data_IF_741780260831
#
_entry.id   IF_741780260831
#
_cell.length_a   1.000
_cell.length_b   1.000
_cell.length_c   1.000
_cell.angle_alpha   90.00
_cell.angle_beta   90.00
_cell.angle_gamma   90.00
#
_symmetry.space_group_name_H-M   'P 1'
#
loop_
_entity.id
_entity.type
_entity.pdbx_description
1 polymer ?
#
# COMPACT_ATOMS: atom_id res chain seq x y z
N UNK A 1 -1.00 3.89 27.13
CA UNK A 1 -0.11 3.66 27.49
C UNK A 1 0.14 1.78 27.02
N UNK A 2 -0.58 1.29 27.26
CA UNK A 2 -1.10 -0.55 27.18
C UNK A 2 -0.83 -0.55 25.92
N UNK A 3 -1.06 0.11 24.69
CA UNK A 3 -1.43 -0.30 23.68
C UNK A 3 -0.06 -0.31 22.42
N UNK A 4 0.29 1.42 23.18
CA UNK A 4 1.75 1.47 22.59
C UNK A 4 3.11 0.29 22.27
N UNK A 5 3.13 -0.38 24.06
CA UNK A 5 4.01 -1.42 24.14
C UNK A 5 3.76 -2.65 23.50
N UNK A 6 2.59 -2.62 23.43
CA UNK A 6 2.18 -4.11 22.42
C UNK A 6 2.78 -4.08 20.94
N UNK A 7 2.45 -2.44 20.29
CA UNK A 7 2.58 -2.51 18.76
C UNK A 7 4.18 -2.67 18.66
N UNK A 8 4.89 -1.92 19.76
CA UNK A 8 6.36 -2.11 19.48
C UNK A 8 7.00 -3.68 19.42
N UNK A 9 6.14 -4.40 20.01
CA UNK A 9 6.52 -5.76 20.58
C UNK A 9 6.17 -6.06 19.06
N UNK A 10 5.43 -5.80 18.78
CA UNK A 10 4.60 -6.81 17.23
C UNK A 10 5.15 -6.49 16.55
N UNK A 11 6.40 -4.97 16.23
CA UNK A 11 7.12 -4.62 15.26
C UNK A 11 8.78 -5.09 15.50
N UNK A 12 8.86 -5.24 16.55
CA UNK A 12 10.13 -5.67 16.98
C UNK A 12 10.23 -6.99 16.45
N UNK A 13 9.11 -8.08 16.93
CA UNK A 13 9.24 -9.43 15.94
C UNK A 13 9.54 -9.19 14.85
N UNK A 14 8.50 -8.44 14.12
CA UNK A 14 8.66 -8.46 12.41
C UNK A 14 9.77 -8.17 12.19
N UNK A 15 10.66 -7.70 13.16
CA UNK A 15 11.95 -7.16 12.58
C UNK A 15 12.91 -8.49 12.41
N UNK A 16 13.20 -9.09 13.82
CA UNK A 16 13.63 -10.05 13.94
C UNK A 16 13.21 -11.31 13.07
N UNK A 17 12.62 -11.76 13.06
CA UNK A 17 11.49 -12.30 12.22
C UNK A 17 12.60 -12.43 10.66
N UNK A 18 12.45 -10.79 10.02
CA UNK A 18 12.96 -10.65 8.54
C UNK A 18 14.50 -10.56 8.78
N UNK A 19 15.21 -10.42 9.61
CA UNK A 19 16.67 -10.92 10.23
C UNK A 19 17.06 -12.13 9.55
N UNK A 20 15.91 -13.79 10.13
CA UNK A 20 15.86 -14.65 10.17
C UNK A 20 15.49 -15.48 8.68
N UNK A 21 14.81 -14.49 8.23
CA UNK A 21 14.44 -15.08 6.19
C UNK A 21 15.45 -14.68 5.20
N UNK A 22 15.48 -15.24 3.80
CA UNK A 22 15.94 -15.06 2.86
C UNK A 22 14.66 -14.00 2.10
N UNK A 23 13.63 -13.73 2.31
CA UNK A 23 12.82 -12.98 1.63
C UNK A 23 12.78 -11.59 2.10
N UNK A 24 12.22 -10.96 1.48
CA UNK A 24 12.20 -9.35 1.17
C UNK A 24 10.51 -9.22 0.67
N UNK A 25 9.53 -8.03 1.34
CA UNK A 25 8.30 -8.02 0.37
C UNK A 25 8.55 -6.74 -0.17
N UNK A 26 7.89 -6.53 -1.15
CA UNK A 26 7.48 -5.66 -2.48
C UNK A 26 6.73 -5.01 -2.74
N UNK A 27 5.98 -3.45 -2.89
CA UNK A 27 5.04 -2.84 -2.55
C UNK A 27 5.42 -2.49 -4.19
N UNK A 28 4.28 -2.58 -5.11
CA UNK A 28 4.29 -2.39 -6.50
C UNK A 28 3.23 -1.25 -6.46
N UNK A 29 3.61 0.06 -6.77
CA UNK A 29 2.32 0.81 -6.83
C UNK A 29 1.86 1.33 -8.58
N UNK A 30 0.81 0.43 -8.38
CA UNK A 30 0.02 0.58 -10.17
C UNK A 30 -1.11 1.35 -10.75
N UNK A 31 -0.89 1.68 -11.08
CA UNK A 31 -2.33 2.01 -12.08
C UNK A 31 -2.78 1.65 -13.52
N UNK A 32 -4.06 1.06 -13.74
CA UNK A 32 -4.68 0.24 -14.64
C UNK A 32 -6.11 1.55 -14.75
N UNK A 33 -6.41 0.89 -16.40
CA UNK A 33 -7.63 1.35 -17.39
C UNK A 33 -8.59 0.11 -17.24
N UNK A 34 -9.41 -0.19 -15.76
CA UNK A 34 -10.42 -1.11 -15.45
C UNK A 34 -10.93 -1.98 -16.52
N UNK A 35 -11.51 -0.94 -17.72
CA UNK A 35 -11.82 -1.26 -18.86
C UNK A 35 -11.10 -2.18 -19.69
N UNK A 36 -9.83 -2.49 -19.83
CA UNK A 36 -9.38 -3.21 -19.94
C UNK A 36 -9.00 -4.93 -19.33
N UNK A 37 -9.44 -4.86 -18.51
CA UNK A 37 -9.71 -6.06 -17.49
C UNK A 37 -11.00 -6.59 -17.35
N UNK A 38 -11.47 -8.00 -17.58
CA UNK A 38 -12.56 -8.94 -16.95
C UNK A 38 -12.57 -8.79 -15.40
N UNK A 39 -11.02 -9.08 -14.86
CA UNK A 39 -11.30 -9.12 -13.81
C UNK A 39 -10.03 -8.51 -12.60
N UNK A 40 -10.29 -8.67 -11.51
CA UNK A 40 -9.09 -8.13 -10.67
C UNK A 40 -8.20 -9.63 -10.68
N UNK A 41 -8.39 -10.35 -9.86
CA UNK A 41 -7.81 -11.58 -9.88
C UNK A 41 -7.88 -12.18 -11.04
N UNK A 42 -6.59 -13.39 -11.28
CA UNK A 42 -6.90 -14.37 -12.11
C UNK A 42 -7.63 -15.34 -12.20
N UNK A 43 -8.16 -15.48 -12.90
CA UNK A 43 -9.14 -15.97 -13.33
C UNK A 43 -8.85 -16.97 -14.77
N UNK A 44 -9.14 -17.94 -15.16
CA UNK A 44 -8.73 -18.75 -16.24
C UNK A 44 -9.41 -18.73 -17.70
N UNK A 45 -8.51 -18.53 -18.80
CA UNK A 45 -8.52 -17.70 -19.71
C UNK A 45 -9.41 -15.88 -19.89
N UNK A 46 -8.97 -15.29 -18.62
CA UNK A 46 -9.20 -13.81 -18.81
C UNK A 46 -8.25 -12.93 -18.38
N UNK A 47 -8.12 -12.07 -18.75
CA UNK A 47 -7.58 -10.64 -19.35
C UNK A 47 -7.91 -10.11 -17.06
N UNK A 48 -6.73 -10.62 -16.81
CA UNK A 48 -7.40 -9.21 -15.19
C UNK A 48 -5.66 -8.65 -14.94
N UNK A 49 -5.92 -7.77 -13.75
CA UNK A 49 -5.12 -6.67 -13.44
C UNK A 49 -3.73 -7.49 -12.84
N UNK A 50 -4.30 -8.82 -12.23
CA UNK A 50 -3.17 -9.69 -11.79
C UNK A 50 -1.93 -10.82 -12.60
N UNK A 51 -3.12 -11.13 -13.83
CA UNK A 51 -2.42 -12.00 -14.53
C UNK A 51 -1.55 -11.14 -15.54
N UNK A 52 -1.79 -10.06 -15.33
CA UNK A 52 -0.87 -8.77 -16.07
C UNK A 52 0.17 -8.38 -15.72
N UNK A 53 -0.25 -8.29 -14.63
CA UNK A 53 1.02 -7.89 -13.22
C UNK A 53 2.09 -9.20 -13.44
N UNK A 54 1.30 -10.85 -13.34
CA UNK A 54 2.71 -11.61 -13.17
C UNK A 54 2.89 -11.51 -14.47
N UNK A 55 2.57 -11.04 -15.58
CA UNK A 55 3.46 -11.17 -17.04
C UNK A 55 4.50 -10.04 -16.92
N UNK A 56 4.55 -8.89 -16.16
CA UNK A 56 5.65 -8.03 -15.87
C UNK A 56 6.72 -8.93 -15.11
N UNK A 57 5.97 -9.60 -14.18
CA UNK A 57 7.04 -10.31 -12.89
C UNK A 57 7.79 -11.39 -14.07
N UNK A 58 7.28 -12.07 -14.67
CA UNK A 58 8.06 -13.04 -15.38
C UNK A 58 9.11 -12.47 -16.21
N UNK A 59 8.37 -11.13 -17.24
CA UNK A 59 9.74 -10.73 -18.20
C UNK A 59 10.99 -10.22 -17.89
N UNK A 60 10.77 -9.78 -16.10
CA UNK A 60 11.67 -9.30 -15.44
C UNK A 60 12.17 -9.99 -15.01
N UNK A 61 12.20 -11.48 -15.40
CA UNK A 61 12.33 -12.83 -14.79
C UNK A 61 12.61 -12.43 -13.02
N UNK A 62 11.12 -11.94 -11.94
CA UNK A 62 11.24 -11.62 -10.52
C UNK A 62 10.49 -13.32 -10.07
N UNK A 63 11.15 -14.11 -9.33
CA UNK A 63 10.20 -14.77 -8.62
C UNK A 63 9.89 -14.74 -7.89
N UNK A 64 8.40 -14.81 -7.45
CA UNK A 64 7.61 -14.78 -6.27
C UNK A 64 7.40 -15.92 -5.30
N UNK A 65 7.18 -15.91 -4.15
CA UNK A 65 6.98 -16.90 -3.31
C UNK A 65 5.42 -16.25 -2.48
N UNK A 66 4.40 -17.36 -2.30
CA UNK A 66 2.95 -17.05 -1.96
C UNK A 66 2.28 -16.39 -3.55
N UNK A 67 1.06 -15.87 -3.18
CA UNK A 67 0.17 -14.89 -3.94
C UNK A 67 0.76 -13.60 -4.08
N UNK A 68 -0.08 -13.06 -4.94
CA UNK A 68 -0.01 -11.20 -5.07
C UNK A 68 -1.36 -10.98 -3.92
N UNK A 69 -0.82 -10.18 -3.19
CA UNK A 69 -1.43 -9.60 -2.17
C UNK A 69 -1.93 -8.01 -3.20
N UNK A 70 -2.67 -7.32 -2.39
CA UNK A 70 -3.33 -5.94 -3.21
C UNK A 70 -3.40 -5.13 -1.89
N UNK A 71 -3.48 -3.69 -2.24
CA UNK A 71 -4.68 -2.40 -1.42
C UNK A 71 -5.88 -2.62 -1.47
N UNK A 72 -6.12 -2.46 -2.86
CA UNK A 72 -7.51 -2.40 -3.41
C UNK A 72 -7.68 -3.50 -4.13
N UNK A 73 -8.65 -4.29 -3.68
CA UNK A 73 -9.48 -5.07 -4.94
C UNK A 73 -10.23 -4.62 -5.89
N UNK A 74 -10.29 -4.31 -6.82
CA UNK A 74 -11.24 -3.38 -7.74
C UNK A 74 -12.13 -4.73 -8.25
N UNK A 75 -13.64 -4.18 -8.74
CA UNK A 75 -14.45 -5.29 -9.81
C UNK A 75 -14.33 -4.87 -10.84
N UNK A 76 -14.29 -5.83 -11.89
CA UNK A 76 -14.44 -5.21 -13.30
C UNK A 76 -14.85 -3.76 -13.68
N UNK A 77 -14.27 -3.42 -15.00
CA UNK A 77 -14.12 -2.24 -15.15
C UNK A 77 -13.87 -0.86 -14.69
N UNK A 78 -13.65 -1.07 -12.93
CA UNK A 78 -12.85 -0.20 -12.21
C UNK A 78 -11.84 0.15 -12.33
N UNK A 79 -11.32 1.33 -12.28
CA UNK A 79 -9.58 1.81 -12.58
C UNK A 79 -9.30 2.11 -11.12
N UNK A 80 -8.23 2.10 -11.54
CA UNK A 80 -7.04 2.80 -10.40
C UNK A 80 -5.90 3.69 -10.60
N UNK A 81 -5.62 4.75 -10.00
CA UNK A 81 -4.28 5.17 -10.47
C UNK A 81 -3.13 5.32 -9.29
N UNK A 82 -3.75 5.11 -8.13
CA UNK A 82 -2.51 4.80 -7.39
C UNK A 82 -2.89 2.99 -6.64
N UNK A 83 -2.82 2.50 -7.19
CA UNK A 83 -3.16 0.98 -6.42
C UNK A 83 -2.13 -0.04 -6.02
N UNK A 84 -1.73 -0.86 -5.39
CA UNK A 84 -0.12 -1.44 -4.80
C UNK A 84 -0.58 -2.80 -5.05
N UNK A 85 0.35 -3.63 -5.57
CA UNK A 85 0.33 -5.02 -5.92
C UNK A 85 1.70 -5.56 -4.74
N UNK A 86 1.25 -6.54 -3.59
CA UNK A 86 2.36 -7.00 -2.63
C UNK A 86 2.51 -8.26 -3.09
N UNK A 87 3.95 -8.68 -3.28
CA UNK A 87 4.77 -10.02 -3.35
C UNK A 87 5.81 -10.04 -2.71
N UNK A 88 6.10 -11.65 -2.24
CA UNK A 88 7.52 -11.80 -1.67
C UNK A 88 8.42 -12.13 -2.87
N UNK A 89 9.55 -11.84 -2.47
CA UNK A 89 10.40 -12.73 -3.48
C UNK A 89 12.01 -12.90 -2.59
N UNK A 90 12.42 -13.99 -2.90
CA UNK A 90 14.21 -13.95 -2.64
C UNK A 90 15.15 -13.37 -2.96
N UNK A 91 14.98 -12.89 -4.34
CA UNK A 91 15.47 -12.19 -4.49
C UNK A 91 16.03 -10.26 -4.42
N UNK A 92 16.77 -10.19 -4.36
CA UNK A 92 17.23 -8.52 -3.75
C UNK A 92 17.02 -8.12 -5.61
N UNK A 93 15.74 -7.06 -5.72
CA UNK A 93 15.12 -6.80 -7.13
C UNK A 93 16.00 -5.63 -7.63
N UNK A 94 16.73 -5.30 -8.38
CA UNK A 94 17.49 -4.03 -8.76
C UNK A 94 16.55 -3.11 -9.44
N UNK A 95 15.87 -2.28 -9.45
CA UNK A 95 14.34 -1.48 -9.88
C UNK A 95 15.54 -0.65 -11.03
N UNK A 96 16.63 -0.70 -11.47
CA UNK A 96 17.11 -0.15 -12.29
C UNK A 96 17.38 -0.91 -13.44
N UNK A 97 17.22 -2.06 -13.41
CA UNK A 97 17.64 -3.46 -14.43
C UNK A 97 15.98 -3.93 -14.82
N UNK A 98 14.97 -3.42 -14.37
CA UNK A 98 14.19 -3.76 -15.02
C UNK A 98 13.12 -3.30 -16.63
N UNK A 99 13.04 -4.42 -17.52
CA UNK A 99 13.04 -4.25 -18.79
C UNK A 99 11.50 -3.72 -18.97
N UNK A 100 10.54 -4.08 -18.06
CA UNK A 100 9.29 -3.64 -19.12
C UNK A 100 8.40 -3.53 -17.00
N UNK A 101 7.69 -2.18 -17.44
CA UNK A 101 6.96 -1.44 -16.72
C UNK A 101 5.90 -1.37 -16.67
N UNK A 102 5.35 -1.94 -17.65
CA UNK A 102 3.89 -1.81 -18.10
C UNK A 102 3.43 -3.11 -18.91
N UNK A 103 2.08 -3.20 -19.04
CA UNK A 103 1.39 -3.66 -20.63
C UNK A 103 0.21 -3.24 -20.68
N UNK A 104 -0.36 -3.88 -21.78
CA UNK A 104 -1.43 -2.93 -22.36
C UNK A 104 -2.76 -2.91 -21.06
N UNK A 105 -2.70 -1.76 -20.82
CA UNK A 105 -3.77 -1.33 -19.46
C UNK A 105 -3.42 -1.11 -17.95
N UNK A 106 -2.18 -1.64 -17.90
CA UNK A 106 -1.18 -1.96 -16.26
C UNK A 106 -0.09 -1.48 -16.81
N UNK A 107 -0.11 -0.02 -15.61
CA UNK A 107 1.53 0.64 -15.64
C UNK A 107 1.87 0.65 -14.24
N UNK A 108 2.95 0.01 -13.63
CA UNK A 108 4.33 -0.06 -12.37
C UNK A 108 4.61 1.71 -12.67
N UNK A 109 4.15 2.31 -11.44
CA UNK A 109 4.85 3.80 -10.92
C UNK A 109 6.05 3.95 -10.68
N UNK A 110 5.83 2.72 -9.17
CA UNK A 110 7.14 3.15 -8.32
C UNK A 110 6.69 1.37 -7.95
N UNK A 111 8.45 0.93 -7.09
CA UNK A 111 8.78 0.21 -6.71
C UNK A 111 9.49 0.17 -5.37
N UNK A 112 8.92 -0.02 -4.06
CA UNK A 112 9.33 -0.23 -2.89
C UNK A 112 9.42 -1.44 -1.75
N UNK A 113 11.15 -1.73 -1.74
CA UNK A 113 10.93 -2.86 -0.45
C UNK A 113 10.15 -2.54 0.63
N UNK A 114 9.82 -3.68 1.40
CA UNK A 114 9.23 -3.52 2.85
C UNK A 114 9.75 -5.02 3.64
N UNK A 115 8.88 -5.24 4.38
CA UNK A 115 9.12 -6.58 4.71
C UNK A 115 8.48 -7.74 4.36
N UNK A 116 9.12 -8.90 3.98
CA UNK A 116 7.89 -10.13 4.31
C UNK A 116 6.77 -10.43 4.80
N UNK A 117 6.03 -11.21 4.25
CA UNK A 117 5.15 -12.26 4.95
C UNK A 117 4.02 -10.90 5.74
N UNK A 118 3.77 -9.77 5.27
CA UNK A 118 3.18 -9.02 5.43
C UNK A 118 1.51 -9.58 5.13
N UNK A 119 0.49 -9.26 6.18
CA UNK A 119 -0.84 -9.52 5.71
C UNK A 119 -1.74 -8.31 5.17
N UNK A 120 -0.93 -8.04 3.89
CA UNK A 120 -1.10 -6.71 3.22
C UNK A 120 -2.22 -6.14 3.17
N UNK A 121 -2.96 -6.50 3.33
CA UNK A 121 -4.45 -5.73 3.10
C UNK A 121 -4.91 -5.21 4.68
N UNK A 122 -4.46 -5.70 5.78
CA UNK A 122 -4.47 -4.99 7.36
C UNK A 122 -3.58 -4.08 6.97
N UNK A 123 -2.28 -3.52 6.40
CA UNK A 123 -1.63 -2.53 6.60
C UNK A 123 -1.91 -1.58 6.10
N UNK A 124 -2.95 -1.68 5.15
CA UNK A 124 -4.14 -0.30 4.67
C UNK A 124 -4.99 0.37 5.55
N UNK A 125 -5.32 1.64 5.96
CA UNK A 125 -5.38 2.40 6.94
C UNK A 125 -7.10 2.66 6.07
N UNK A 126 -6.71 3.61 4.71
CA UNK A 126 -7.83 4.19 3.73
C UNK A 126 -7.90 3.82 2.41
N UNK A 127 -8.98 3.78 2.23
CA UNK A 127 -8.76 4.03 0.63
C UNK A 127 -10.03 4.86 0.02
N UNK A 128 -9.53 5.11 -1.31
CA UNK A 128 -10.07 6.95 -1.68
C UNK A 128 -9.76 6.69 -3.32
N UNK A 129 -11.99 6.19 -3.22
CA UNK A 129 -12.40 5.82 -4.59
C UNK A 129 -13.14 7.43 -5.37
N UNK A 130 -13.26 7.84 -6.51
CA UNK A 130 -13.85 8.82 -6.95
C UNK A 130 -14.78 8.12 -8.06
N UNK A 131 -16.26 8.56 -8.18
CA UNK A 131 -17.47 7.99 -8.78
C UNK A 131 -17.49 9.25 -9.87
N UNK A 132 -17.50 9.30 -11.01
CA UNK A 132 -17.57 10.31 -12.41
C UNK A 132 -19.29 9.61 -12.97
N UNK A 133 -20.16 9.74 -12.27
CA UNK A 133 -21.15 9.63 -13.33
C UNK A 133 -21.83 10.39 -14.12
N UNK A 134 -22.42 10.34 -15.21
CA UNK A 134 -22.66 11.45 -15.94
C UNK A 134 -24.11 12.42 -15.72
N UNK A 135 -23.95 13.21 -15.73
CA UNK A 135 -25.10 14.45 -15.13
C UNK A 135 -26.25 13.96 -15.50
N UNK A 136 -26.08 13.81 -16.91
CA UNK A 136 -27.39 13.64 -17.45
C UNK A 136 -28.19 12.10 -16.80
N UNK A 137 -27.18 11.35 -16.48
CA UNK A 137 -28.33 10.11 -15.92
C UNK A 137 -28.56 10.36 -14.30
N UNK A 138 -28.10 10.80 -13.85
CA UNK A 138 -28.08 11.23 -12.46
C UNK A 138 -29.92 11.55 -11.95
N UNK A 139 -30.79 11.38 -11.13
CA UNK A 139 -32.03 11.94 -11.21
C UNK A 139 -31.99 12.46 -9.68
N UNK A 140 -31.18 12.94 -8.73
CA UNK A 140 -31.56 13.53 -7.46
C UNK A 140 -30.57 14.62 -7.49
N UNK A 141 -31.14 16.18 -7.14
CA UNK A 141 -30.57 17.28 -7.01
C UNK A 141 -29.30 17.01 -6.04
N UNK A 142 -28.49 18.01 -6.26
CA UNK A 142 -27.16 18.06 -5.79
C UNK A 142 -27.25 18.30 -4.18
N UNK A 143 -28.69 19.48 -3.56
CA UNK A 143 -29.12 19.60 -2.31
C UNK A 143 -29.26 17.48 -1.42
N UNK A 144 -30.02 17.07 -2.54
CA UNK A 144 -30.85 16.05 -1.90
C UNK A 144 -29.31 15.03 -1.89
N UNK A 145 -28.68 14.83 -2.75
CA UNK A 145 -26.89 14.25 -3.10
C UNK A 145 -26.44 14.69 -1.80
N UNK A 146 -26.27 15.91 -1.27
CA UNK A 146 -25.57 16.18 -0.04
C UNK A 146 -26.05 15.95 0.98
N UNK A 147 -27.28 16.19 1.20
CA UNK A 147 -27.92 15.38 2.74
C UNK A 147 -27.81 13.85 2.70
N UNK A 148 -27.90 13.24 1.27
CA UNK A 148 -27.68 11.20 1.92
C UNK A 148 -26.15 11.52 1.97
N UNK A 149 -25.05 12.52 1.18
CA UNK A 149 -23.87 11.56 1.37
C UNK A 149 -23.40 12.95 3.11
N UNK A 150 -23.85 13.63 3.86
CA UNK A 150 -23.45 13.69 5.32
C UNK A 150 -24.29 12.42 5.95
N UNK A 151 -25.70 12.03 5.71
CA UNK A 151 -25.99 11.16 6.51
C UNK A 151 -25.13 9.74 6.05
N UNK A 152 -24.88 9.41 5.34
CA UNK A 152 -24.38 7.91 5.18
C UNK A 152 -23.34 7.69 5.47
N UNK A 153 -22.41 9.04 6.01
CA UNK A 153 -21.13 8.91 6.71
C UNK A 153 -21.01 8.39 7.73
N UNK A 154 -19.78 8.19 8.27
CA UNK A 154 -19.39 7.81 9.51
C UNK A 154 -19.35 6.16 9.86
N UNK A 155 -19.15 5.76 11.09
CA UNK A 155 -18.73 4.19 11.32
C UNK A 155 -20.07 3.54 11.38
N UNK A 156 -20.84 2.56 10.59
CA UNK A 156 -22.05 2.44 10.33
C UNK A 156 -21.65 0.71 9.89
N UNK A 157 -23.17 0.26 10.03
CA UNK A 157 -23.43 -1.04 9.51
C UNK A 157 -23.60 -0.99 8.11
N UNK A 158 -22.65 -1.41 6.97
CA UNK A 158 -23.03 -1.40 5.56
C UNK A 158 -23.69 -2.46 5.34
N UNK A 159 -24.35 -3.58 5.72
CA UNK A 159 -24.81 -4.81 5.47
C UNK A 159 -25.92 -4.91 4.41
N UNK A 160 -26.93 -3.33 4.03
CA UNK A 160 -27.66 -3.27 3.11
C UNK A 160 -26.85 -2.49 1.79
N UNK A 161 -25.80 -2.03 1.72
CA UNK A 161 -24.86 -1.67 0.99
C UNK A 161 -24.02 -2.85 0.12
N UNK A 162 -24.49 -3.74 0.08
CA UNK A 162 -23.42 -4.97 -0.27
C UNK A 162 -24.10 -5.97 -1.01
N UNK A 163 -23.57 -6.44 -2.30
CA UNK A 163 -23.96 -7.60 -2.64
C UNK A 163 -23.88 -9.07 -2.22
N UNK A 164 -24.81 -9.98 -2.31
CA UNK A 164 -25.48 -11.29 -1.42
C UNK A 164 -23.43 -11.91 -1.07
N UNK A 165 -22.40 -11.84 -1.64
CA UNK A 165 -21.13 -11.92 -0.93
C UNK A 165 -20.77 -11.54 -0.26
N UNK A 166 -20.71 -10.02 0.10
CA UNK A 166 -20.44 -9.26 1.01
C UNK A 166 -21.21 -9.43 2.22
N UNK A 167 -22.97 -9.98 1.57
CA UNK A 167 -23.61 -10.23 3.43
C UNK A 167 -22.97 -10.92 3.68
N UNK A 168 -22.58 -12.04 3.04
CA UNK A 168 -21.84 -13.85 3.93
C UNK A 168 -20.38 -13.53 5.00
N UNK A 169 -19.85 -12.23 4.67
CA UNK A 169 -19.28 -11.69 5.33
C UNK A 169 -19.44 -11.78 7.10
N UNK A 170 -18.74 -11.85 8.26
CA UNK A 170 -18.57 -11.91 9.61
C UNK A 170 -18.95 -10.37 9.94
N UNK A 171 -18.23 -9.24 9.37
CA UNK A 171 -18.32 -8.18 9.86
C UNK A 171 -18.63 -6.91 8.62
N UNK A 172 -19.73 -6.33 8.94
CA UNK A 172 -20.38 -5.14 7.53
C UNK A 172 -19.86 -3.60 8.67
N UNK A 173 -19.26 -3.49 9.44
CA UNK A 173 -19.51 -2.40 9.84
C UNK A 173 -18.33 -1.91 8.97
N UNK A 174 -17.97 -0.39 8.73
CA UNK A 174 -17.14 0.48 7.91
C UNK A 174 -17.24 1.67 8.72
N UNK A 175 -16.44 2.61 8.24
CA UNK A 175 -15.98 4.01 8.74
C UNK A 175 -15.55 5.04 7.37
N UNK A 176 -16.87 5.34 7.06
CA UNK A 176 -16.74 5.87 5.61
C UNK A 176 -17.61 7.41 5.71
N UNK A 177 -16.55 7.95 4.77
CA UNK A 177 -17.11 9.48 4.76
C UNK A 177 -17.00 9.86 3.15
N UNK A 178 -18.39 10.04 2.36
CA UNK A 178 -18.75 10.42 1.45
C UNK A 178 -18.63 12.34 1.22
N UNK A 179 -18.96 12.25 0.18
CA UNK A 179 -18.66 13.82 -0.13
C UNK A 179 -19.06 14.20 -1.65
N UNK A 180 -19.83 14.82 -2.17
CA UNK A 180 -20.52 15.81 -3.47
C UNK A 180 -19.57 16.34 -3.73
N UNK A 181 -18.67 17.16 -4.63
CA UNK A 181 -18.30 18.21 -5.24
C UNK A 181 -17.84 18.23 -7.01
N UNK A 182 -18.11 19.16 -7.29
CA UNK A 182 -17.90 19.46 -8.69
C UNK A 182 -17.90 18.29 -10.20
N UNK A 183 -19.27 17.71 -9.15
CA UNK A 183 -20.38 16.99 -10.05
C UNK A 183 -19.40 15.32 -10.07
N UNK A 184 -18.80 14.96 -8.89
CA UNK A 184 -18.34 13.85 -8.67
C UNK A 184 -18.90 13.26 -7.42
N UNK A 185 -18.75 11.83 -7.19
CA UNK A 185 -18.66 11.45 -5.31
C UNK A 185 -17.78 10.78 -5.52
N UNK A 186 -17.16 11.55 -3.80
CA UNK A 186 -16.02 10.77 -3.36
C UNK A 186 -16.19 10.10 -1.93
N UNK A 187 -15.31 9.05 -2.45
CA UNK A 187 -15.50 7.71 -0.78
C UNK A 187 -13.80 7.35 -0.08
N UNK A 188 -14.02 8.26 0.75
CA UNK A 188 -12.90 7.64 1.91
C UNK A 188 -13.42 6.36 2.72
N UNK A 189 -12.49 5.84 2.99
CA UNK A 189 -13.05 4.47 4.29
C UNK A 189 -11.92 3.61 4.43
N UNK A 190 -12.05 3.06 5.97
CA UNK A 190 -11.36 1.97 6.20
C UNK A 190 -11.59 0.62 5.66
N UNK A 191 -12.32 0.29 5.06
CA UNK A 191 -12.26 -0.60 3.83
C UNK A 191 -13.51 -0.87 3.25
N UNK A 192 -14.30 -1.17 2.38
CA UNK A 192 -15.51 -1.46 1.71
C UNK A 192 -15.72 -3.04 1.31
N UNK A 193 -16.94 -3.22 1.56
CA UNK A 193 -17.59 -4.17 1.23
C UNK A 193 -17.75 -4.21 -0.63
N UNK A 194 -18.25 -5.68 -0.85
CA UNK A 194 -17.96 -6.22 -2.08
C UNK A 194 -19.18 -5.47 -3.30
N UNK A 195 -19.11 -4.35 -4.10
CA UNK A 195 -19.81 -3.85 -4.60
C UNK A 195 -20.39 -2.15 -4.24
N UNK A 196 -19.56 -2.15 -2.64
CA UNK A 196 -20.27 -1.13 -1.85
C UNK A 196 -20.06 0.59 -2.23
N UNK A 197 -19.33 0.70 -3.03
CA UNK A 197 -18.83 1.94 -3.09
C UNK A 197 -19.91 2.26 -4.44
N UNK A 198 -20.40 1.04 -5.47
CA UNK A 198 -21.38 1.58 -6.65
C UNK A 198 -22.83 1.51 -6.55
N UNK A 199 -23.40 0.71 -5.35
CA UNK A 199 -24.22 0.59 -4.68
C UNK A 199 -24.73 2.08 -3.95
N UNK A 200 -23.72 2.31 -3.34
CA UNK A 200 -23.73 3.54 -2.53
C UNK A 200 -24.35 5.04 -3.39
N UNK A 201 -23.12 4.41 -4.45
CA UNK A 201 -23.31 5.75 -5.70
C UNK A 201 -24.49 5.66 -6.49
N UNK A 202 -25.34 4.64 -6.74
CA UNK A 202 -26.61 4.72 -7.17
C UNK A 202 -27.87 5.25 -5.90
N UNK A 203 -27.60 4.94 -4.79
CA UNK A 203 -28.49 5.12 -4.14
C UNK A 203 -28.45 6.71 -4.08
N UNK A 204 -27.02 7.39 -3.59
CA UNK A 204 -27.26 8.31 -3.40
C UNK A 204 -27.49 9.36 -4.87
N UNK A 205 -26.80 8.91 -5.75
CA UNK A 205 -27.66 9.80 -7.44
C UNK A 205 -28.69 9.27 -7.88
N UNK A 206 -29.70 8.31 -7.31
CA UNK A 206 -30.41 8.08 -8.35
C UNK A 206 -31.79 7.30 -7.24
N UNK A 207 -31.61 7.33 -6.17
CA UNK A 207 -32.72 7.13 -5.43
C UNK A 207 -33.70 7.88 -4.61
N UNK A 208 -34.25 8.50 -5.61
CA UNK A 208 -35.34 9.97 -5.57
C UNK A 208 -36.05 9.48 -4.40
N UNK A 209 -36.58 8.46 -4.10
CA UNK A 209 -38.34 8.17 -3.60
C UNK A 209 -37.93 8.28 -2.05
N UNK A 210 -36.58 7.93 -1.34
CA UNK A 210 -35.95 7.34 -0.03
C UNK A 210 -36.13 8.66 0.91
N UNK A 211 -37.10 8.09 1.99
CA UNK A 211 -36.61 9.05 2.78
C UNK A 211 -35.73 9.45 4.07
N UNK A 212 -35.13 10.41 3.50
CA UNK A 212 -33.46 10.73 4.32
C UNK A 212 -33.88 10.44 5.77
N UNK A 213 -34.93 10.82 6.53
CA UNK A 213 -34.68 10.30 7.62
C UNK A 213 -34.74 8.85 8.31
N UNK A 214 -34.88 8.12 7.63
CA UNK A 214 -34.68 6.87 7.45
C UNK A 214 -33.25 6.64 7.64
N UNK A 215 -32.19 7.32 7.00
CA UNK A 215 -31.35 7.20 7.57
C UNK A 215 -30.54 7.49 8.72
N UNK A 216 -30.77 7.32 9.49
CA UNK A 216 -29.88 6.87 11.35
C UNK A 216 -29.03 5.20 11.81
N UNK A 217 -28.62 6.35 12.40
CA UNK A 217 -27.83 5.25 13.39
C UNK A 217 -28.54 4.01 13.64
N UNK A 218 -29.88 3.76 14.35
CA UNK A 218 -30.41 3.40 14.89
C UNK A 218 -31.08 1.96 13.07
N UNK A 219 -31.55 2.61 12.42
CA UNK A 219 -31.54 1.67 11.52
C UNK A 219 -30.33 1.32 10.37
N UNK A 220 -29.37 1.52 10.61
CA UNK A 220 -28.46 1.03 10.20
C UNK A 220 -27.56 0.03 10.88
N UNK A 221 -28.19 -0.14 12.29
CA UNK A 221 -27.56 -1.16 13.44
C UNK A 221 -28.46 -2.39 13.10
N UNK A 222 -29.82 -1.68 13.11
CA UNK A 222 -31.06 -2.76 12.88
C UNK A 222 -31.44 -3.62 11.30
N UNK A 223 -30.69 -2.80 10.43
CA UNK A 223 -31.11 -3.54 9.14
C UNK A 223 -31.97 -3.20 8.79
N UNK A 224 -32.95 -1.90 8.87
CA UNK A 224 -34.09 -1.42 8.42
C UNK A 224 -33.90 -0.39 7.34
N UNK A 225 -32.95 -0.10 6.44
CA UNK A 225 -33.15 1.03 5.77
C UNK A 225 -33.99 0.48 4.56
N UNK A 226 -34.13 -1.15 4.08
CA UNK A 226 -34.86 -1.19 2.74
C UNK A 226 -34.24 -1.17 1.82
N UNK A 227 -32.78 -0.85 1.65
CA UNK A 227 -31.68 -0.46 0.43
C UNK A 227 -32.12 -1.93 -0.33
N UNK A 228 -32.17 -1.75 -1.74
CA UNK A 228 -32.03 -2.40 -3.30
C UNK A 228 -31.39 -2.22 -4.28
N UNK A 229 -30.80 -1.11 -4.15
CA UNK A 229 -30.09 -0.39 -5.13
C UNK A 229 -28.98 -1.78 -5.77
N UNK A 230 -29.04 -1.42 -7.12
CA UNK A 230 -28.06 -2.40 -7.80
C UNK A 230 -26.78 -1.37 -7.86
N UNK A 231 -25.64 -2.18 -7.83
CA UNK A 231 -24.32 -1.68 -8.35
C UNK A 231 -24.41 -0.60 -9.74
N UNK A 232 -24.15 0.41 -9.80
CA UNK A 232 -24.25 1.20 -11.11
C UNK A 232 -22.49 0.77 -11.83
N UNK A 233 -22.48 0.53 -13.14
CA UNK A 233 -21.48 0.58 -13.97
C UNK A 233 -20.19 0.95 -13.00
N UNK A 234 -18.83 -0.25 -13.34
CA UNK A 234 -17.78 0.36 -12.75
C UNK A 234 -16.86 1.02 -13.67
N UNK A 235 -17.26 1.50 -14.47
CA UNK A 235 -16.21 2.38 -15.42
C UNK A 235 -16.17 3.30 -15.31
N UNK A 236 -16.88 3.76 -14.11
CA UNK A 236 -17.30 5.49 -13.35
C UNK A 236 -16.50 5.44 -12.54
N UNK A 237 -15.85 3.94 -11.94
CA UNK A 237 -15.17 4.21 -10.50
C UNK A 237 -14.19 4.43 -10.95
N UNK A 238 -12.95 4.97 -9.94
CA UNK A 238 -11.88 4.54 -9.82
C UNK A 238 -11.16 4.85 -8.25
N UNK A 239 -10.13 3.69 -8.11
CA UNK A 239 -9.21 3.77 -7.07
C UNK A 239 -8.54 4.87 -7.05
N UNK A 240 -8.08 6.00 -6.94
CA UNK A 240 -7.12 6.87 -6.53
C UNK A 240 -5.70 6.65 -5.98
N UNK A 241 -6.36 6.56 -4.50
CA UNK A 241 -5.03 6.05 -3.80
C UNK A 241 -5.32 5.50 -2.62
N UNK A 242 -4.57 4.71 -1.90
CA UNK A 242 -4.54 4.14 -0.51
C UNK A 242 -3.63 5.09 0.56
N UNK A 243 -4.32 5.12 1.80
CA UNK A 243 -2.89 5.67 2.83
C UNK A 243 -2.87 4.53 4.02
N UNK A 244 -1.71 4.10 4.30
CA UNK A 244 -0.73 3.64 5.13
C UNK A 244 -0.98 3.22 6.54
N UNK A 245 -1.07 1.98 6.92
CA UNK A 245 -0.98 1.95 8.57
C UNK A 245 0.34 2.47 8.71
N UNK A 246 0.19 3.17 10.32
CA UNK A 246 1.45 3.27 10.42
C UNK A 246 2.66 2.34 10.49
N UNK A 247 2.13 1.72 11.10
CA UNK A 247 3.31 0.54 10.88
C UNK A 247 3.84 0.13 9.44
N UNK A 248 3.12 -0.10 8.10
CA UNK A 248 3.49 -0.05 7.13
C UNK A 248 4.38 1.20 6.60
N UNK A 249 4.31 2.48 7.10
CA UNK A 249 5.00 3.41 6.87
C UNK A 249 6.31 3.36 7.69
N UNK A 250 6.38 2.62 8.53
CA UNK A 250 7.64 2.86 9.33
C UNK A 250 8.46 1.45 8.95
N UNK A 251 8.19 0.51 8.39
CA UNK A 251 9.00 -0.86 7.59
C UNK A 251 9.25 -0.43 6.03
N UNK A 252 8.41 -0.03 5.72
CA UNK A 252 8.71 0.46 3.98
C UNK A 252 10.25 1.46 3.78
N UNK A 253 10.76 1.08 2.70
CA UNK A 253 12.21 1.67 2.46
C UNK A 253 11.56 2.58 1.30
N UNK A 254 10.75 3.79 1.37
CA UNK A 254 10.76 4.94 0.66
C UNK A 254 11.56 5.59 0.20
N UNK A 255 12.60 6.17 0.92
CA UNK A 255 13.84 6.96 0.68
C UNK A 255 15.15 6.00 0.44
N UNK A 256 14.85 4.83 0.17
CA UNK A 256 16.59 4.19 -0.14
C UNK A 256 17.48 4.79 -1.22
N UNK A 257 17.70 5.62 -0.49
CA UNK A 257 19.40 6.89 -0.96
C UNK A 257 20.11 5.35 -0.86
N UNK A 258 20.20 4.80 -2.05
CA UNK A 258 21.75 3.87 -2.40
C UNK A 258 22.82 4.29 -1.90
N UNK A 259 23.22 3.59 -1.03
CA UNK A 259 24.90 4.52 -0.10
C UNK A 259 25.69 3.60 -1.70
N UNK A 260 25.40 2.79 -2.22
CA UNK A 260 26.17 3.00 -3.50
C UNK A 260 26.11 4.22 -4.34
N UNK A 261 24.84 5.28 -4.45
CA UNK A 261 25.68 6.29 -5.34
C UNK A 261 26.36 6.86 -4.49
N UNK A 262 26.06 7.24 -2.98
CA UNK A 262 27.13 8.06 -1.80
C UNK A 262 28.05 7.52 -2.11
N UNK A 263 28.34 6.68 -2.16
CA UNK A 263 29.98 5.89 -2.42
C UNK A 263 30.38 6.49 -3.69
N UNK A 264 29.98 6.14 -4.69
CA UNK A 264 30.30 6.61 -5.99
C UNK A 264 30.71 8.36 -6.32
N UNK A 265 29.65 8.78 -5.72
CA UNK A 265 29.52 10.50 -5.52
C UNK A 265 31.34 10.55 -4.59
N UNK A 266 31.82 10.15 -4.03
CA UNK A 266 33.03 10.55 -4.09
C UNK A 266 34.46 10.07 -4.42
N UNK A 267 34.02 9.30 -5.71
CA UNK A 267 34.82 9.02 -6.52
C UNK A 267 35.10 9.57 -8.42
N UNK A 268 34.05 10.48 -7.95
CA UNK A 268 33.69 11.67 -9.07
C UNK A 268 33.57 13.16 -8.56
N UNK A 269 34.85 13.31 -8.58
CA UNK A 269 34.64 15.11 -8.60
C UNK A 269 34.04 15.65 -9.70
N UNK A 270 32.98 15.99 -9.84
CA UNK A 270 32.68 17.08 -10.85
C UNK A 270 30.89 17.39 -10.59
N UNK A 271 30.40 18.17 -9.81
CA UNK A 271 29.41 19.26 -10.20
C UNK A 271 28.03 18.76 -10.54
N UNK A 272 26.47 19.53 -9.85
CA UNK A 272 26.43 20.62 -9.60
C UNK A 272 25.03 20.79 -8.54
N UNK A 273 24.70 21.46 -8.17
CA UNK A 273 23.77 22.23 -7.37
C UNK A 273 22.26 21.46 -7.63
N UNK A 274 21.80 20.70 -6.58
CA UNK A 274 20.69 20.57 -5.86
C UNK A 274 20.64 20.03 -4.37
N UNK A 275 21.72 20.11 -4.16
CA UNK A 275 21.94 19.18 -3.14
C UNK A 275 22.19 19.75 -1.49
N UNK A 276 22.01 21.11 -1.52
CA UNK A 276 22.84 21.79 -0.28
C UNK A 276 22.11 21.56 1.10
N UNK A 277 21.06 21.23 1.06
CA UNK A 277 19.98 20.84 2.08
C UNK A 277 20.08 19.29 3.10
N UNK A 278 20.83 18.55 2.35
CA UNK A 278 21.15 17.32 2.56
C UNK A 278 22.67 16.74 3.13
N UNK A 279 23.49 17.49 2.90
CA UNK A 279 25.04 17.49 3.60
C UNK A 279 24.82 17.53 5.18
N UNK A 280 24.94 18.58 5.61
CA UNK A 280 25.10 18.41 7.12
C UNK A 280 24.49 17.24 7.75
N UNK A 281 23.68 16.60 7.41
CA UNK A 281 23.19 15.13 7.88
C UNK A 281 24.16 14.19 7.38
N UNK A 282 24.71 14.07 6.29
CA UNK A 282 25.31 13.13 5.60
C UNK A 282 26.77 12.89 6.09
N UNK A 283 27.55 13.56 6.62
CA UNK A 283 28.79 13.97 6.82
C UNK A 283 28.93 13.82 7.91
N UNK A 284 27.65 14.12 9.14
CA UNK A 284 27.64 13.59 10.56
C UNK A 284 27.33 11.99 10.65
N UNK A 285 26.77 11.31 9.98
CA UNK A 285 26.93 9.77 9.67
C UNK A 285 28.16 9.46 8.91
N UNK A 286 28.74 9.57 8.06
CA UNK A 286 30.04 8.98 7.55
C UNK A 286 31.32 9.41 8.42
N UNK A 287 31.42 10.56 9.64
CA UNK A 287 32.41 11.01 10.47
C UNK A 287 31.95 9.92 11.42
N UNK A 288 30.60 9.74 11.80
CA UNK A 288 30.76 8.51 13.02
C UNK A 288 30.90 7.08 12.55
N UNK A 289 30.65 7.05 11.29
CA UNK A 289 31.03 5.57 10.24
C UNK A 289 32.44 5.38 10.47
N UNK A 290 33.29 6.65 10.20
CA UNK A 290 34.91 6.20 9.62
C UNK A 290 35.87 5.37 10.63
N UNK A 291 35.26 6.16 12.09
CA UNK A 291 36.33 4.90 13.27
C UNK A 291 35.55 3.97 13.38
N UNK A 292 34.71 2.88 12.94
CA UNK A 292 34.78 1.71 12.37
C UNK A 292 35.32 0.74 11.59
N UNK A 293 36.39 0.17 11.35
CA UNK A 293 37.70 -0.85 10.67
C UNK A 293 36.35 -2.07 10.26
N UNK A 294 34.94 -2.13 10.57
CA UNK A 294 33.83 -2.92 10.21
C UNK A 294 33.43 -2.78 8.90
N UNK A 295 33.45 -1.44 8.26
CA UNK A 295 32.71 -0.92 7.56
C UNK A 295 33.27 -1.59 5.83
N UNK A 296 34.44 -2.04 5.84
CA UNK A 296 34.67 -3.07 4.51
C UNK A 296 34.29 -4.62 4.00
N UNK A 297 33.45 -4.59 5.16
CA UNK A 297 32.37 -5.55 4.34
C UNK A 297 31.07 -5.56 4.60
N UNK A 298 30.47 -4.24 4.05
CA UNK A 298 29.18 -3.82 3.99
C UNK A 298 28.70 -3.47 2.45
N UNK A 299 28.37 -4.19 1.93
CA UNK A 299 28.13 -4.26 0.28
C UNK A 299 26.85 -3.25 0.10
N UNK A 300 25.68 -3.19 0.95
CA UNK A 300 24.75 -1.90 0.61
C UNK A 300 24.46 -1.74 1.64
N UNK A 301 23.66 -0.94 2.05
CA UNK A 301 22.89 -0.22 3.49
C UNK A 301 21.36 0.19 2.99
N UNK A 302 20.21 0.09 3.74
CA UNK A 302 19.09 0.59 3.78
C UNK A 302 19.02 1.12 5.15
N UNK A 303 17.82 1.97 4.78
CA UNK A 303 17.26 3.02 6.27
C UNK A 303 15.78 3.00 5.71
N UNK A 304 14.90 2.68 6.40
CA UNK A 304 13.74 3.25 6.93
C UNK A 304 13.43 3.77 7.89
N UNK A 305 12.32 4.47 8.23
CA UNK A 305 12.23 5.34 9.16
C UNK A 305 12.04 4.62 10.77
N UNK A 306 12.06 3.50 11.20
CA UNK A 306 12.41 2.27 12.19
C UNK A 306 14.02 2.09 12.14
N UNK A 307 14.26 1.30 11.45
CA UNK A 307 15.26 0.59 11.49
C UNK A 307 16.30 0.88 10.23
N UNK A 308 17.54 0.21 10.16
CA UNK A 308 18.56 0.60 9.55
C UNK A 308 19.22 -0.91 8.70
N UNK A 309 18.94 -1.41 8.16
CA UNK A 309 19.92 -3.18 7.10
C UNK A 309 20.88 -3.14 7.03
N UNK A 310 21.99 -3.52 7.15
CA UNK A 310 23.51 -4.22 6.32
C UNK A 310 23.17 -5.24 5.96
N UNK A 311 23.71 -5.04 4.43
CA UNK A 311 23.85 -6.19 3.51
C UNK A 311 25.68 -6.39 3.39
N UNK A 312 26.00 -7.84 3.69
CA UNK A 312 26.96 -8.37 4.15
C UNK A 312 27.10 -9.92 3.65
N UNK A 313 28.49 -10.21 2.88
CA UNK A 313 28.74 -11.27 2.72
C UNK A 313 28.85 -12.41 3.40
N UNK A 314 28.18 -13.64 3.13
CA UNK A 314 28.06 -14.66 4.52
C UNK A 314 28.93 -14.71 4.88
N UNK A 315 30.24 -14.99 4.20
CA UNK A 315 31.14 -15.35 5.14
C UNK A 315 32.24 -14.56 5.93
N UNK A 316 31.60 -12.68 5.95
CA UNK A 316 31.90 -11.54 6.46
C UNK A 316 31.05 -11.55 7.94
N UNK A 317 29.94 -12.30 8.18
CA UNK A 317 28.73 -11.90 8.61
C UNK A 317 28.90 -11.85 10.43
N UNK A 318 29.79 -13.21 10.40
CA UNK A 318 30.53 -13.53 11.80
C UNK A 318 31.54 -12.08 12.63
N UNK A 319 32.45 -11.91 11.59
CA UNK A 319 32.84 -10.87 11.68
C UNK A 319 32.35 -9.74 12.16
N UNK A 320 31.22 -9.15 11.24
CA UNK A 320 30.72 -8.08 11.25
C UNK A 320 29.70 -7.97 12.26
N UNK A 321 28.87 -9.14 13.00
CA UNK A 321 28.57 -9.11 14.39
C UNK A 321 29.63 -9.20 15.33
N UNK A 322 30.50 -9.31 15.36
CA UNK A 322 31.55 -9.19 16.18
C UNK A 322 31.64 -10.79 17.25
N UNK A 323 32.66 -10.68 18.52
CA UNK A 323 32.07 -11.55 19.23
C UNK A 323 30.91 -11.37 20.51
N UNK A 324 30.64 -11.87 20.73
CA UNK A 324 29.62 -11.51 21.59
C UNK A 324 28.78 -10.36 20.79
N UNK A 325 28.75 -10.01 19.72
CA UNK A 325 27.45 -8.72 19.50
C UNK A 325 28.10 -8.07 19.61
N UNK A 326 29.52 -7.47 19.95
CA UNK A 326 30.48 -6.39 20.44
C UNK A 326 30.47 -5.31 19.25
N UNK A 327 30.20 -5.64 18.05
CA UNK A 327 30.28 -4.78 17.17
C UNK A 327 28.66 -4.14 16.86
N UNK A 328 27.70 -5.34 16.58
CA UNK A 328 26.39 -4.87 16.63
C UNK A 328 25.53 -3.70 17.76
N UNK A 329 26.73 -4.17 19.03
CA UNK A 329 26.17 -3.06 20.35
C UNK A 329 26.46 -1.50 20.37
N UNK A 330 27.55 -1.57 19.25
CA UNK A 330 28.54 -0.04 19.07
C UNK A 330 27.38 0.35 18.13
N UNK A 331 26.90 -0.16 17.02
CA UNK A 331 26.03 0.39 15.68
C UNK A 331 24.81 0.58 15.95
N UNK A 332 23.98 -0.09 17.35
CA UNK A 332 22.98 0.16 17.67
C UNK A 332 23.33 1.58 18.29
N UNK A 333 24.71 1.99 18.82
CA UNK A 333 24.08 3.65 19.54
C UNK A 333 24.25 4.15 18.67
N UNK A 334 24.79 4.20 17.38
CA UNK A 334 24.65 5.00 16.08
C UNK A 334 23.14 5.33 15.37
N UNK A 335 22.86 4.08 14.92
CA UNK A 335 21.48 3.64 13.61
C UNK A 335 20.56 3.41 14.60
N UNK A 336 20.43 2.97 16.04
CA UNK A 336 19.15 2.50 16.56
C UNK A 336 18.83 0.95 16.50
N UNK A 337 18.02 0.60 15.78
CA UNK A 337 17.72 -0.36 16.04
C UNK A 337 18.19 -0.90 14.22
N UNK A 338 18.80 -2.14 14.22
CA UNK A 338 19.46 -2.69 12.80
C UNK A 338 18.94 -4.24 12.85
N UNK A 339 19.45 -4.24 11.44
CA UNK A 339 19.38 -5.66 10.55
C UNK A 339 20.86 -6.33 10.14
N UNK A 340 20.92 -7.58 9.97
CA UNK A 340 21.52 -8.06 9.11
C UNK A 340 21.27 -9.08 8.00
N UNK A 341 21.72 -8.76 6.89
CA UNK A 341 20.99 -9.44 6.01
C UNK A 341 22.13 -9.96 5.32
N UNK A 342 22.49 -11.50 4.79
CA UNK A 342 23.22 -11.52 3.41
C UNK A 342 22.76 -11.57 2.37
N UNK A 343 23.98 -11.15 1.72
CA UNK A 343 23.55 -11.04 0.29
C UNK A 343 24.28 -12.02 -0.80
#
# INVERSE_FOLDING_TARGET
>A
MKNINTEKIKLDKLIRDFENTKYFGYMFFVEYEGQRFESFDENPNKKSVKSEFRKILEKNKIKIFKGIQQAGRTDANVSAKKNILYINSKEIIDFSKLKLWETEGLKINKIVRTLPFLEFPQMIEKRYYIYEYPKKLRKNDEEKINQICNKVSGKKDFYEFTSEKGKKLKNHTREIFTKYENGKLYFVGDGFLPQQVRIMSNFILNNTKFDIEKLNDENFENRKLGIKDKPLDGKYLTLMKVDFSEELEKISFFDVKNIEELINLKNENSISLEIKISESKIDNLNEKVKNIDEITKIRKIQKNSYFTVFFVEKKDKGEFIGKRGKNIRKLKRIFGDIVVKEI
#
